data_IF_122319427847
#
_entry.id   IF_122319427847
#
_cell.length_a   1.000
_cell.length_b   1.000
_cell.length_c   1.000
_cell.angle_alpha   90.00
_cell.angle_beta   90.00
_cell.angle_gamma   90.00
#
_symmetry.space_group_name_H-M   'P 1'
#
loop_
_entity.id
_entity.type
_entity.pdbx_description
1 polymer ?
#
# COMPACT_ATOMS: atom_id res chain seq x y z
N UNK A 1 29.55 -17.12 7.84
CA UNK A 1 28.47 -17.23 8.02
C UNK A 1 28.14 -15.35 7.97
N UNK A 2 27.36 -15.27 7.27
CA UNK A 2 27.93 -13.43 7.12
C UNK A 2 26.50 -12.85 8.07
N UNK A 3 27.33 -11.89 9.28
CA UNK A 3 27.31 -11.56 9.97
C UNK A 3 26.46 -10.09 9.50
N UNK A 4 25.58 -10.38 8.54
CA UNK A 4 24.50 -9.26 7.61
C UNK A 4 23.38 -8.88 8.65
N UNK A 5 22.84 -7.83 8.46
CA UNK A 5 21.51 -7.49 9.14
C UNK A 5 20.46 -7.85 8.13
N UNK A 6 19.67 -8.20 8.90
CA UNK A 6 17.95 -8.44 7.75
C UNK A 6 18.06 -7.50 7.26
N UNK A 7 17.28 -7.62 5.62
CA UNK A 7 16.60 -6.74 4.99
C UNK A 7 15.68 -6.09 5.73
N UNK A 8 15.30 -6.34 6.54
CA UNK A 8 14.40 -5.47 7.44
C UNK A 8 15.04 -4.37 8.39
N UNK A 9 16.12 -4.53 8.89
CA UNK A 9 17.30 -3.90 9.93
C UNK A 9 17.81 -2.90 8.81
N UNK A 10 17.90 -2.82 7.42
CA UNK A 10 18.96 -2.67 6.25
C UNK A 10 17.93 -1.24 5.98
N UNK A 11 16.66 -1.75 5.93
CA UNK A 11 15.33 -0.75 5.30
C UNK A 11 15.38 0.50 6.32
N UNK A 12 14.90 -0.07 7.56
CA UNK A 12 15.29 0.94 8.84
C UNK A 12 16.35 1.81 8.88
N UNK A 13 17.29 1.64 8.64
CA UNK A 13 18.84 1.89 8.21
C UNK A 13 18.72 3.01 7.47
N UNK A 14 18.41 3.03 6.29
CA UNK A 14 18.29 3.52 5.28
C UNK A 14 17.08 4.67 5.66
N UNK A 15 16.17 4.42 5.15
CA UNK A 15 15.00 5.03 5.99
C UNK A 15 15.48 6.44 7.07
N UNK A 16 15.95 5.99 7.73
CA UNK A 16 16.59 6.82 9.07
C UNK A 16 17.76 7.69 8.78
N UNK A 17 18.47 7.10 7.56
CA UNK A 17 19.48 8.07 6.92
C UNK A 17 18.91 9.01 6.45
N UNK A 18 17.51 9.30 5.54
CA UNK A 18 17.04 10.15 4.90
C UNK A 18 16.53 11.61 5.40
N UNK A 19 16.60 11.50 6.72
CA UNK A 19 16.85 12.74 7.51
C UNK A 19 15.34 13.93 7.86
N UNK A 20 14.08 12.90 6.92
CA UNK A 20 12.99 13.73 7.01
C UNK A 20 12.07 13.22 7.34
N UNK A 21 12.48 12.65 8.55
CA UNK A 21 11.89 11.76 9.93
C UNK A 21 11.69 12.94 10.90
N UNK A 22 11.39 13.99 10.47
CA UNK A 22 10.83 15.12 11.53
C UNK A 22 9.85 14.64 12.31
N UNK A 23 10.21 14.83 13.46
CA UNK A 23 9.48 13.68 14.42
C UNK A 23 8.12 14.20 15.07
N UNK A 24 7.12 14.04 13.54
CA UNK A 24 5.54 13.79 13.75
C UNK A 24 5.35 12.85 12.46
N UNK A 25 5.83 11.95 12.89
CA UNK A 25 5.04 10.64 12.00
C UNK A 25 3.37 11.01 12.87
N UNK A 26 2.31 11.33 12.29
CA UNK A 26 1.27 11.04 12.66
C UNK A 26 1.31 10.07 13.58
N UNK A 27 0.96 10.55 14.88
CA UNK A 27 1.30 10.20 16.40
C UNK A 27 1.18 8.58 16.43
N UNK A 28 2.07 7.32 15.74
CA UNK A 28 1.64 5.90 15.54
C UNK A 28 0.59 5.83 16.81
N UNK A 29 -0.47 5.37 15.89
CA UNK A 29 -2.01 5.18 16.40
C UNK A 29 -2.10 5.19 17.74
N UNK A 30 -2.24 6.25 19.03
CA UNK A 30 -2.11 5.85 19.87
C UNK A 30 -3.18 5.24 20.00
N UNK A 31 -3.59 4.05 20.82
CA UNK A 31 -4.53 3.33 21.32
C UNK A 31 -4.49 2.89 22.95
N UNK A 32 -3.90 4.15 23.35
CA UNK A 32 -4.00 4.47 24.80
C UNK A 32 -5.90 4.89 24.91
N UNK A 33 -6.54 4.67 25.72
CA UNK A 33 -8.07 4.65 25.69
C UNK A 33 -8.82 5.07 24.36
N UNK A 34 -8.65 3.64 23.20
CA UNK A 34 -8.97 3.57 22.24
C UNK A 34 -10.45 3.50 22.03
N UNK A 35 -11.28 3.29 23.18
CA UNK A 35 -12.46 3.33 23.54
C UNK A 35 -13.22 4.53 22.87
N UNK A 36 -13.02 5.38 24.15
CA UNK A 36 -13.26 6.32 24.30
C UNK A 36 -12.66 7.71 23.24
N UNK A 37 -11.55 7.48 22.63
CA UNK A 37 -11.23 8.13 21.30
C UNK A 37 -12.40 7.58 20.07
N UNK A 38 -12.43 6.24 20.10
CA UNK A 38 -13.29 6.03 19.42
C UNK A 38 -15.00 6.45 18.67
N UNK A 39 -15.07 6.38 20.49
CA UNK A 39 -16.40 6.68 21.01
C UNK A 39 -16.86 8.33 20.33
N UNK A 40 -15.68 9.19 20.86
CA UNK A 40 -15.63 10.69 20.30
C UNK A 40 -15.70 10.76 19.00
N UNK A 41 -15.16 9.74 17.93
CA UNK A 41 -14.98 9.85 16.46
C UNK A 41 -16.46 9.69 16.11
N UNK A 42 -16.92 9.10 16.76
CA UNK A 42 -18.56 8.66 16.41
C UNK A 42 -19.57 9.34 16.64
N UNK A 43 -19.20 10.40 15.51
CA UNK A 43 -20.16 11.35 15.41
C UNK A 43 -21.78 11.03 16.04
N UNK A 44 -22.88 11.56 16.23
CA UNK A 44 -24.31 11.14 16.21
C UNK A 44 -24.93 11.55 14.90
N UNK A 45 -25.73 10.68 14.36
CA UNK A 45 -25.97 10.92 13.42
C UNK A 45 -27.36 12.01 12.77
N UNK A 46 -27.08 12.90 11.91
CA UNK A 46 -28.14 14.07 11.53
C UNK A 46 -29.63 13.66 12.08
N UNK A 47 -30.54 14.68 13.04
CA UNK A 47 -32.00 14.67 12.62
C UNK A 47 -32.39 14.51 11.26
N UNK A 48 -33.67 13.57 11.29
CA UNK A 48 -34.33 13.16 9.97
C UNK A 48 -35.32 12.30 9.94
N UNK A 49 -36.16 12.05 9.05
CA UNK A 49 -36.41 11.74 9.16
C UNK A 49 -36.73 9.98 9.28
N UNK A 50 -35.69 9.63 9.38
CA UNK A 50 -35.39 8.52 9.88
C UNK A 50 -34.70 8.44 11.94
N UNK A 51 -35.22 9.39 12.40
CA UNK A 51 -34.75 9.29 13.99
C UNK A 51 -36.03 8.41 14.44
N UNK A 52 -36.78 8.79 14.41
CA UNK A 52 -38.36 7.69 14.56
C UNK A 52 -37.79 6.59 15.13
N UNK A 53 -36.86 5.70 13.80
CA UNK A 53 -36.51 4.46 14.12
C UNK A 53 -35.21 4.53 14.48
N UNK A 54 -33.99 5.34 14.76
CA UNK A 54 -32.88 5.45 15.64
C UNK A 54 -33.26 5.42 16.99
N UNK A 55 -34.58 6.03 17.44
CA UNK A 55 -35.10 6.39 19.01
C UNK A 55 -35.64 5.33 19.39
N UNK A 56 -35.74 3.98 18.81
CA UNK A 56 -36.59 2.81 19.08
C UNK A 56 -35.11 1.76 19.37
N UNK A 57 -33.71 2.24 19.29
CA UNK A 57 -32.72 1.23 19.76
C UNK A 57 -32.59 1.54 21.58
N UNK A 58 -32.50 0.30 21.97
CA UNK A 58 -32.68 -0.14 23.57
C UNK A 58 -30.68 0.24 23.72
N UNK A 59 -30.19 0.68 23.00
CA UNK A 59 -28.85 0.17 23.35
C UNK A 59 -28.04 1.52 22.08
N UNK A 60 -26.85 2.15 22.71
CA UNK A 60 -25.78 3.09 21.73
C UNK A 60 -25.35 2.48 20.58
N UNK A 61 -25.85 2.70 19.75
CA UNK A 61 -24.73 2.17 18.37
C UNK A 61 -23.46 2.33 18.20
N UNK A 62 -22.86 3.53 19.06
CA UNK A 62 -20.98 3.38 18.95
C UNK A 62 -20.87 2.36 19.68
N UNK A 63 -21.58 1.89 21.28
CA UNK A 63 -21.29 0.94 21.92
C UNK A 63 -21.10 -0.44 20.73
N UNK A 64 -22.45 -0.82 19.62
CA UNK A 64 -22.20 -1.65 19.44
C UNK A 64 -21.17 -1.78 18.19
N UNK A 65 -21.03 -0.79 17.80
CA UNK A 65 -20.18 -0.54 16.77
C UNK A 65 -18.24 -0.67 17.24
N UNK A 66 -18.24 -0.27 18.33
CA UNK A 66 -17.04 -0.46 19.05
C UNK A 66 -16.96 -2.00 19.39
N UNK A 67 -18.01 -2.92 19.90
CA UNK A 67 -17.94 -4.12 20.51
C UNK A 67 -17.57 -5.46 19.05
N UNK A 68 -18.04 -5.07 18.10
CA UNK A 68 -18.48 -5.63 16.77
C UNK A 68 -16.75 -5.58 16.06
N UNK A 69 -16.64 -3.85 15.73
CA UNK A 69 -14.99 -3.91 15.25
C UNK A 69 -13.83 -3.98 16.04
N UNK A 70 -13.81 -3.75 17.19
CA UNK A 70 -12.81 -3.26 18.25
C UNK A 70 -12.78 -1.85 17.42
N UNK A 71 -12.19 -1.53 18.85
CA UNK A 71 -12.49 -0.04 18.95
C UNK A 71 -10.93 0.63 18.70
N UNK A 72 -9.62 0.14 18.27
CA UNK A 72 -8.36 -0.14 17.54
C UNK A 72 -9.14 0.39 16.14
N UNK A 73 -9.39 -0.65 15.74
CA UNK A 73 -9.96 -0.65 13.85
C UNK A 73 -10.46 0.36 13.74
N UNK A 74 -11.79 0.87 14.73
CA UNK A 74 -12.75 1.92 14.88
C UNK A 74 -12.09 3.26 14.38
N UNK A 75 -11.07 3.46 15.83
CA UNK A 75 -10.56 4.78 16.29
C UNK A 75 -8.82 5.38 14.56
N UNK A 76 -9.21 4.21 13.77
CA UNK A 76 -8.30 3.83 12.63
C UNK A 76 -8.73 4.21 11.46
N UNK A 77 -9.73 3.50 11.20
CA UNK A 77 -10.60 3.50 10.31
C UNK A 77 -11.42 5.14 10.08
N UNK A 78 -11.75 5.56 10.95
CA UNK A 78 -12.12 6.89 11.15
C UNK A 78 -11.31 7.88 11.13
N UNK A 79 -9.98 7.99 11.55
CA UNK A 79 -8.87 8.88 11.12
C UNK A 79 -8.45 8.54 10.02
N UNK A 80 -8.69 7.99 9.23
CA UNK A 80 -8.38 7.85 7.88
C UNK A 80 -9.02 8.45 6.93
N UNK A 81 -10.33 8.00 7.09
CA UNK A 81 -11.23 8.68 6.59
C UNK A 81 -11.94 9.94 7.02
N UNK A 82 -11.84 10.79 7.94
CA UNK A 82 -11.92 12.19 8.26
C UNK A 82 -10.65 12.87 7.94
N UNK A 83 -9.44 11.98 7.27
CA UNK A 83 -8.14 13.27 6.42
C UNK A 83 -8.81 12.71 4.98
N UNK A 84 -9.06 11.94 4.43
CA UNK A 84 -9.35 11.80 3.00
C UNK A 84 -11.08 12.79 2.84
N UNK A 85 -12.15 12.81 4.06
CA UNK A 85 -12.75 13.89 3.71
C UNK A 85 -12.27 15.07 3.67
N UNK A 86 -10.91 15.64 4.23
CA UNK A 86 -10.54 17.04 4.30
C UNK A 86 -9.94 16.97 2.99
N UNK A 87 -9.95 16.58 2.14
CA UNK A 87 -8.97 16.14 0.91
C UNK A 87 -10.09 16.52 -0.16
N UNK A 88 -9.87 17.34 -1.05
CA UNK A 88 -10.86 17.63 -2.22
C UNK A 88 -10.57 16.10 -3.22
N UNK A 89 -9.03 16.04 -3.66
CA UNK A 89 -8.91 14.59 -4.05
C UNK A 89 -9.41 13.67 -3.85
N UNK A 90 -10.06 13.22 -2.29
CA UNK A 90 -11.22 12.17 -2.09
C UNK A 90 -12.91 12.98 -2.58
N UNK A 91 -12.96 13.20 -3.19
CA UNK A 91 -14.10 13.77 -2.92
C UNK A 91 -14.86 12.82 -4.09
N UNK A 92 -16.04 12.34 -3.71
CA UNK A 92 -16.68 11.72 -5.11
C UNK A 92 -16.89 13.11 -6.50
N UNK A 93 -16.88 12.40 -7.83
CA UNK A 93 -16.97 13.32 -8.82
C UNK A 93 -18.31 13.33 -8.97
N UNK A 94 -18.96 14.29 -9.48
CA UNK A 94 -20.07 14.66 -9.53
C UNK A 94 -20.69 13.89 -10.65
N UNK A 95 -19.50 13.65 -11.58
CA UNK A 95 -20.21 13.49 -13.12
C UNK A 95 -19.67 11.83 -13.68
N UNK A 96 -19.91 10.38 -14.18
CA UNK A 96 -19.56 9.75 -14.34
C UNK A 96 -17.52 9.84 -15.20
N UNK A 97 -16.95 9.29 -15.09
CA UNK A 97 -15.64 9.36 -15.29
C UNK A 97 -15.87 8.08 -16.49
N UNK A 98 -14.65 8.66 -17.45
CA UNK A 98 -13.79 7.24 -18.42
C UNK A 98 -12.98 6.29 -17.36
N UNK A 99 -12.66 5.26 -18.16
CA UNK A 99 -11.72 4.54 -17.35
C UNK A 99 -10.21 5.25 -17.09
N UNK A 100 -9.64 6.11 -18.15
CA UNK A 100 -8.43 6.82 -18.05
C UNK A 100 -8.73 7.54 -16.90
N UNK A 101 -9.55 8.32 -16.77
CA UNK A 101 -10.01 9.52 -15.78
C UNK A 101 -9.91 8.70 -14.24
N UNK A 102 -10.80 7.65 -14.55
CA UNK A 102 -10.54 6.49 -12.75
C UNK A 102 -9.00 6.03 -12.66
N UNK A 103 -8.09 5.50 -13.44
CA UNK A 103 -6.91 5.11 -13.75
C UNK A 103 -5.92 6.61 -13.45
N UNK A 104 -6.10 7.52 -13.76
CA UNK A 104 -5.28 8.82 -13.39
C UNK A 104 -5.50 9.69 -11.62
N UNK A 105 -7.19 9.89 -11.67
CA UNK A 105 -7.73 9.88 -10.09
C UNK A 105 -6.82 8.66 -9.42
N UNK A 106 -7.30 7.21 -8.94
CA UNK A 106 -6.81 6.59 -8.56
C UNK A 106 -5.10 6.73 -7.94
N UNK A 107 -4.30 7.13 -9.10
CA UNK A 107 -2.70 7.17 -9.07
C UNK A 107 -2.47 8.40 -8.42
N UNK A 108 -3.39 9.72 -8.70
CA UNK A 108 -3.18 10.63 -7.69
C UNK A 108 -3.66 10.43 -6.34
N UNK A 109 -4.99 9.71 -5.89
CA UNK A 109 -5.02 9.90 -4.24
C UNK A 109 -3.75 8.45 -3.90
N UNK A 110 -3.77 7.30 -4.69
CA UNK A 110 -2.85 6.77 -4.08
C UNK A 110 -1.65 7.52 -3.46
N UNK A 111 -0.66 8.26 -4.66
CA UNK A 111 0.40 9.28 -3.93
C UNK A 111 0.29 9.93 -2.61
N UNK A 112 -1.44 10.64 -2.54
CA UNK A 112 -1.43 11.53 -2.02
C UNK A 112 -1.66 10.95 -0.42
N UNK A 113 -2.79 9.71 -0.53
CA UNK A 113 -2.70 8.92 0.44
C UNK A 113 -0.99 8.22 1.17
N UNK A 114 -0.28 7.74 0.04
CA UNK A 114 1.33 7.80 0.85
C UNK A 114 1.93 9.24 1.48
N UNK A 115 1.73 9.87 1.17
CA UNK A 115 1.95 11.47 1.83
C UNK A 115 1.48 11.70 3.65
N UNK A 116 0.14 10.79 3.27
CA UNK A 116 0.06 11.05 4.64
C UNK A 116 0.10 9.83 5.97
N UNK A 117 0.88 9.17 5.32
CA UNK A 117 1.68 8.41 5.85
C UNK A 117 0.84 7.46 7.29
N UNK A 118 -0.18 7.35 6.72
CA UNK A 118 -1.49 6.39 7.85
C UNK A 118 -0.76 5.15 7.54
N UNK A 119 0.70 4.62 7.21
CA UNK A 119 1.23 3.15 6.83
C UNK A 119 2.91 4.01 7.35
N UNK A 120 2.87 4.02 8.80
CA UNK A 120 3.84 3.59 9.66
C UNK A 120 4.97 2.84 8.90
N UNK A 121 6.05 2.56 9.26
CA UNK A 121 6.76 1.47 8.83
C UNK A 121 6.65 -0.07 9.48
N UNK A 122 5.18 0.10 9.54
CA UNK A 122 4.77 -1.57 9.95
C UNK A 122 5.29 -2.38 9.55
N UNK A 123 6.06 -2.64 8.52
CA UNK A 123 6.38 -4.30 8.16
C UNK A 123 7.97 -4.77 8.74
N UNK A 124 8.16 -3.57 10.11
CA UNK A 124 9.65 -4.21 10.11
C UNK A 124 10.04 -3.89 11.85
N UNK A 125 9.03 -3.40 12.85
CA UNK A 125 8.97 -3.89 14.11
C UNK A 125 8.37 -4.71 14.80
N UNK A 126 9.10 -4.86 15.92
CA UNK A 126 8.83 -6.17 17.11
C UNK A 126 8.00 -6.72 17.19
N UNK A 127 6.18 -5.73 17.45
CA UNK A 127 5.37 -5.70 17.44
C UNK A 127 4.36 -6.27 16.28
N UNK A 128 4.74 -7.37 15.49
CA UNK A 128 4.24 -7.92 14.03
C UNK A 128 2.78 -8.30 14.04
N UNK A 129 1.92 -8.72 15.08
CA UNK A 129 0.52 -9.01 15.29
C UNK A 129 -0.36 -7.65 15.20
N UNK A 130 0.01 -6.98 16.01
CA UNK A 130 -0.71 -5.89 15.91
C UNK A 130 -0.59 -4.84 14.66
N UNK A 131 0.58 -4.89 14.20
CA UNK A 131 1.22 -4.19 12.98
C UNK A 131 0.38 -4.41 11.47
N UNK A 132 0.26 -6.40 11.64
CA UNK A 132 -0.77 -6.79 10.52
C UNK A 132 -1.86 -6.17 10.19
N UNK A 133 -2.71 -6.67 11.96
CA UNK A 133 -4.04 -6.00 11.87
C UNK A 133 -4.07 -4.34 11.15
N UNK A 134 -3.18 -3.68 11.45
CA UNK A 134 -3.38 -2.27 11.57
C UNK A 134 -3.58 -2.27 9.74
N UNK A 135 -2.28 -3.27 9.07
CA UNK A 135 -2.46 -2.84 7.56
C UNK A 135 -3.67 -3.60 7.18
N UNK A 136 -4.54 -4.80 7.62
CA UNK A 136 -5.92 -5.23 7.26
C UNK A 136 -6.53 -3.78 7.47
N UNK A 137 -7.16 -3.47 8.50
CA UNK A 137 -7.57 -2.29 8.76
C UNK A 137 -8.11 -1.20 7.99
N UNK A 138 -6.26 -0.57 7.44
CA UNK A 138 -5.81 0.10 6.45
C UNK A 138 -6.62 0.11 5.11
N UNK A 139 -6.17 -1.07 4.85
CA UNK A 139 -6.91 -1.64 3.39
C UNK A 139 -8.00 -1.80 3.46
N UNK A 140 -9.23 -2.38 4.39
CA UNK A 140 -10.60 -2.64 5.04
C UNK A 140 -11.15 -1.20 4.73
N UNK A 141 -10.43 -0.09 5.18
CA UNK A 141 -11.03 1.55 5.21
C UNK A 141 -10.95 1.79 3.85
N UNK A 142 -9.88 1.76 3.11
CA UNK A 142 -9.69 2.38 1.57
C UNK A 142 -10.51 1.40 0.29
N UNK A 143 -11.06 0.01 1.04
CA UNK A 143 -12.02 -0.93 0.23
C UNK A 143 -13.04 -0.29 0.25
N UNK A 144 -13.36 0.03 1.48
CA UNK A 144 -14.93 0.70 1.85
C UNK A 144 -15.15 2.29 0.97
N UNK A 145 -14.09 2.81 0.81
CA UNK A 145 -13.95 4.18 0.27
C UNK A 145 -14.02 3.93 -1.48
N UNK A 146 -13.27 3.03 -1.88
CA UNK A 146 -12.65 2.74 -3.65
C UNK A 146 -12.35 1.38 -3.55
N UNK A 147 -12.57 0.50 -4.02
CA UNK A 147 -11.65 -1.02 -4.63
C UNK A 147 -10.84 -0.92 -5.08
N UNK A 148 -10.29 0.49 -6.37
CA UNK A 148 -9.41 0.60 -7.37
C UNK A 148 -7.64 1.33 -6.32
N UNK A 149 -8.33 2.35 -5.58
CA UNK A 149 -7.43 3.06 -4.49
C UNK A 149 -6.71 1.78 -3.54
N UNK A 150 -7.58 1.11 -2.99
CA UNK A 150 -7.87 -0.34 -2.16
C UNK A 150 -6.64 -1.25 -2.62
N UNK A 151 -6.82 -1.33 -4.13
CA UNK A 151 -6.10 -2.54 -4.88
C UNK A 151 -4.53 -1.98 -4.84
N UNK A 152 -4.60 -0.94 -5.39
CA UNK A 152 -3.35 -0.19 -5.33
C UNK A 152 -2.64 -0.10 -4.35
N UNK A 153 -2.68 0.14 -3.38
CA UNK A 153 -1.90 -0.07 -1.59
C UNK A 153 -1.97 -1.57 -1.75
N UNK A 154 -2.48 -2.03 -1.81
CA UNK A 154 -2.37 -3.63 -1.49
C UNK A 154 -1.21 -4.40 -2.58
N UNK A 155 -1.20 -4.25 -3.85
CA UNK A 155 -0.40 -4.31 -5.28
C UNK A 155 1.04 -3.75 -4.59
N UNK A 156 1.15 -2.45 -3.87
CA UNK A 156 1.93 -1.48 -3.53
C UNK A 156 3.09 -2.40 -2.13
N UNK A 157 2.10 -2.37 -1.15
CA UNK A 157 2.58 -2.31 0.14
C UNK A 157 2.57 -4.28 0.61
N UNK A 158 1.11 -4.96 0.09
CA UNK A 158 1.30 -5.89 0.33
C UNK A 158 2.24 -6.97 -0.77
N UNK A 159 2.16 -6.80 -2.01
CA UNK A 159 2.92 -7.75 -2.75
C UNK A 159 4.04 -7.44 -3.53
N UNK A 160 4.08 -6.04 -3.62
CA UNK A 160 5.66 -5.96 -4.08
C UNK A 160 6.90 -6.17 -2.80
N UNK A 161 6.12 -5.24 -1.82
CA UNK A 161 7.13 -4.99 -0.61
C UNK A 161 6.96 -6.47 -0.06
N UNK A 162 6.21 -6.94 0.24
CA UNK A 162 6.35 -8.58 0.27
C UNK A 162 6.97 -9.42 -0.53
N UNK A 163 7.13 -9.43 -1.24
CA UNK A 163 7.71 -10.13 -2.31
C UNK A 163 9.21 -10.00 -1.84
N UNK A 164 9.51 -8.24 -1.77
CA UNK A 164 11.14 -8.03 -1.30
C UNK A 164 11.58 -8.54 -0.05
N UNK A 165 10.56 -8.75 1.09
CA UNK A 165 11.10 -9.16 2.15
C UNK A 165 11.11 -10.55 2.25
N UNK A 166 10.09 -11.26 1.52
CA UNK A 166 10.31 -12.63 1.55
C UNK A 166 11.45 -13.44 0.62
N UNK A 167 11.44 -12.91 -0.41
CA UNK A 167 12.88 -13.48 -1.24
C UNK A 167 14.30 -12.37 -1.63
N UNK A 168 14.37 -11.72 -0.98
CA UNK A 168 15.37 -10.45 -1.02
C UNK A 168 16.23 -10.55 0.15
N UNK A 169 17.56 -10.08 -0.01
CA UNK A 169 18.65 -10.08 0.46
C UNK A 169 18.58 -8.44 1.17
N UNK A 170 19.72 -8.16 2.00
CA UNK A 170 19.63 -6.61 2.77
C UNK A 170 19.70 -5.68 1.62
N UNK A 171 20.42 -6.46 0.51
CA UNK A 171 20.68 -5.20 -0.74
C UNK A 171 19.67 -4.49 -1.26
N UNK A 172 18.59 -5.61 -1.54
CA UNK A 172 16.95 -4.67 -1.85
C UNK A 172 16.30 -3.82 -0.38
N UNK A 173 16.64 -3.76 0.88
CA UNK A 173 16.43 -2.42 1.53
C UNK A 173 15.84 -1.21 0.78
N UNK A 174 16.90 -0.77 -0.13
CA UNK A 174 16.62 0.51 -1.01
C UNK A 174 15.48 0.00 -1.75
N UNK A 175 14.79 -0.61 -1.97
CA UNK A 175 13.39 -0.95 -2.65
C UNK A 175 12.16 -1.00 -1.95
N UNK A 176 12.41 -1.28 -0.72
CA UNK A 176 11.34 -0.91 -0.08
C UNK A 176 11.20 0.31 0.45
N UNK A 177 12.56 1.35 0.27
CA UNK A 177 12.82 2.39 1.29
C UNK A 177 11.95 3.42 0.42
N UNK A 178 12.13 2.97 -1.15
CA UNK A 178 11.79 3.58 -2.38
C UNK A 178 10.30 3.69 -2.16
N UNK A 179 9.69 2.26 -2.09
CA UNK A 179 8.53 1.85 -2.21
C UNK A 179 7.60 2.91 -1.10
N UNK A 180 8.41 2.72 0.31
CA UNK A 180 7.22 3.28 0.65
C UNK A 180 6.97 5.13 0.93
N UNK A 181 7.77 5.64 0.19
CA UNK A 181 7.58 7.13 0.33
C UNK A 181 7.12 7.29 -1.73
N UNK A 182 6.21 6.25 -2.17
CA UNK A 182 5.65 6.05 -3.90
C UNK A 182 7.08 6.93 -4.77
N UNK A 183 8.07 6.39 -4.47
CA UNK A 183 9.24 6.72 -5.57
C UNK A 183 9.30 5.56 -6.41
N UNK A 184 8.91 4.48 -6.02
CA UNK A 184 8.63 3.04 -7.16
C UNK A 184 7.39 3.20 -7.48
N UNK A 185 6.99 3.12 -9.34
CA UNK A 185 6.05 2.54 -9.48
C UNK A 185 5.93 0.87 -9.59
N UNK A 186 5.29 0.44 -8.65
CA UNK A 186 4.77 -1.16 -9.04
C UNK A 186 3.78 -1.03 -9.98
N UNK A 187 4.02 -1.82 -11.32
CA UNK A 187 3.43 -2.14 -12.65
C UNK A 187 3.36 -3.90 -12.40
N UNK A 188 1.65 -4.53 -12.11
CA UNK A 188 1.81 -5.73 -12.19
C UNK A 188 1.17 -5.70 -13.52
N UNK A 189 1.95 -6.29 -14.78
CA UNK A 189 1.62 -7.02 -15.80
C UNK A 189 0.86 -8.15 -15.52
N UNK A 190 -0.46 -8.44 -16.86
CA UNK A 190 -1.00 -9.66 -16.31
C UNK A 190 -0.32 -10.97 -15.87
N UNK A 191 -0.93 -10.96 -14.86
CA UNK A 191 -0.43 -12.55 -14.45
C UNK A 191 -1.46 -13.67 -15.41
N UNK A 192 -0.66 -14.73 -16.23
CA UNK A 192 -1.62 -15.80 -16.41
C UNK A 192 -2.09 -16.35 -14.44
N UNK A 193 -3.23 -16.73 -14.42
CA UNK A 193 -3.69 -17.24 -13.20
C UNK A 193 -3.28 -19.19 -13.03
N UNK A 194 -2.04 -19.52 -13.76
CA UNK A 194 -1.72 -20.85 -13.55
C UNK A 194 0.24 -20.33 -13.50
N UNK A 195 0.61 -20.70 -12.21
CA UNK A 195 1.95 -20.53 -11.91
C UNK A 195 2.80 -21.54 -12.84
N UNK A 196 2.58 -22.93 -13.54
CA UNK A 196 3.27 -23.50 -13.93
C UNK A 196 3.74 -23.20 -15.20
N UNK A 197 3.23 -22.35 -16.16
CA UNK A 197 3.94 -21.54 -17.62
C UNK A 197 3.53 -20.30 -17.67
N UNK A 198 5.21 -19.24 -17.11
CA UNK A 198 5.22 -18.30 -17.50
C UNK A 198 5.88 -18.02 -18.95
N UNK A 199 5.38 -17.12 -19.87
CA UNK A 199 6.45 -16.95 -21.33
C UNK A 199 7.22 -16.35 -20.82
N UNK A 200 7.90 -15.61 -20.14
CA UNK A 200 9.18 -14.70 -19.60
C UNK A 200 10.41 -16.21 -18.96
N UNK A 201 11.40 -15.66 -19.57
CA UNK A 201 12.33 -16.29 -19.62
C UNK A 201 13.50 -15.09 -19.12
N UNK A 202 14.51 -15.38 -17.90
CA UNK A 202 15.39 -15.25 -17.62
C UNK A 202 16.88 -15.69 -17.86
N UNK A 203 17.49 -15.15 -19.01
CA UNK A 203 18.69 -15.35 -19.15
C UNK A 203 20.09 -14.59 -18.29
N UNK A 204 20.60 -15.21 -17.79
CA UNK A 204 22.08 -14.63 -17.86
C UNK A 204 23.63 -14.65 -18.05
N UNK A 205 23.70 -13.07 -18.56
CA UNK A 205 24.37 -12.91 -19.39
C UNK A 205 25.58 -11.91 -18.68
N UNK A 206 26.91 -12.51 -18.82
CA UNK A 206 28.23 -11.38 -18.26
C UNK A 206 27.23 -10.49 -17.28
N UNK A 207 26.96 -11.08 -16.40
CA UNK A 207 26.70 -10.57 -14.88
C UNK A 207 25.43 -9.48 -14.74
N UNK A 208 24.57 -9.59 -16.16
CA UNK A 208 23.64 -9.46 -16.23
C UNK A 208 22.10 -10.29 -16.17
N UNK A 209 20.88 -10.02 -15.89
CA UNK A 209 20.40 -11.09 -16.25
C UNK A 209 19.08 -10.37 -17.08
N UNK A 210 18.74 -10.36 -18.43
CA UNK A 210 18.18 -10.28 -19.55
C UNK A 210 16.78 -10.72 -19.36
N UNK A 211 15.83 -10.61 -19.28
CA UNK A 211 14.58 -10.43 -19.28
C UNK A 211 13.65 -10.77 -20.66
N UNK A 212 12.72 -11.99 -21.24
CA UNK A 212 12.07 -11.43 -22.92
C UNK A 212 11.13 -12.41 -22.49
N UNK A 213 10.18 -11.28 -23.29
CA UNK A 213 8.67 -11.58 -22.69
C UNK A 213 7.93 -12.06 -24.26
N UNK A 214 7.41 -13.64 -24.90
CA UNK A 214 6.78 -14.16 -25.79
C UNK A 214 7.69 -14.74 -26.48
N UNK A 215 7.44 -16.23 -26.01
CA UNK A 215 7.81 -17.07 -26.89
C UNK A 215 8.83 -18.57 -26.45
N UNK A 216 8.40 -19.65 -26.60
CA UNK A 216 9.01 -20.81 -25.82
C UNK A 216 10.33 -20.47 -26.12
N UNK A 217 11.10 -20.86 -24.64
CA UNK A 217 12.25 -21.26 -24.97
C UNK A 217 12.78 -22.06 -25.85
N UNK A 218 12.87 -22.26 -27.02
CA UNK A 218 13.84 -23.55 -27.95
C UNK A 218 15.15 -23.14 -28.06
N UNK A 219 15.19 -21.41 -28.87
CA UNK A 219 16.19 -21.32 -29.49
C UNK A 219 16.37 -19.74 -29.65
N UNK A 220 17.15 -19.21 -28.94
CA UNK A 220 18.08 -17.75 -29.33
C UNK A 220 18.71 -17.47 -30.51
N UNK A 221 18.19 -17.31 -31.75
CA UNK A 221 19.45 -16.92 -32.37
C UNK A 221 18.92 -15.98 -33.62
N UNK A 222 18.00 -15.93 -33.99
CA UNK A 222 17.29 -14.33 -34.50
C UNK A 222 16.06 -13.50 -34.37
N UNK A 223 16.36 -12.07 -34.51
CA UNK A 223 16.10 -11.20 -34.79
C UNK A 223 14.42 -10.87 -34.78
N UNK A 224 13.78 -10.29 -34.64
CA UNK A 224 13.52 -8.65 -33.60
C UNK A 224 12.51 -8.41 -33.22
N UNK A 225 12.27 -7.50 -31.92
CA UNK A 225 11.62 -6.97 -30.84
C UNK A 225 10.12 -6.89 -31.80
N UNK A 226 9.42 -7.40 -30.78
CA UNK A 226 8.27 -6.27 -30.13
C UNK A 226 7.88 -6.87 -28.39
N UNK A 227 7.68 -6.21 -27.90
CA UNK A 227 7.13 -5.69 -26.62
C UNK A 227 6.29 -6.77 -25.14
N UNK A 228 6.89 -7.36 -24.60
CA UNK A 228 5.93 -6.64 -23.00
C UNK A 228 6.19 -7.77 -21.68
N UNK A 229 6.76 -7.26 -20.91
CA UNK A 229 7.33 -7.49 -19.64
C UNK A 229 6.53 -7.62 -17.96
N UNK A 230 6.57 -8.78 -17.25
CA UNK A 230 6.38 -8.49 -16.18
C UNK A 230 7.12 -9.07 -15.24
N UNK A 231 8.18 -9.18 -14.51
CA UNK A 231 8.51 -9.36 -12.97
C UNK A 231 9.26 -7.89 -12.43
N UNK A 232 8.33 -6.90 -11.74
CA UNK A 232 8.88 -5.91 -10.95
C UNK A 232 10.04 -5.36 -11.62
N UNK A 233 9.41 -4.58 -12.78
CA UNK A 233 10.59 -3.25 -13.09
C UNK A 233 9.98 -2.29 -12.39
N UNK A 234 10.64 -2.12 -11.37
CA UNK A 234 11.58 -0.50 -10.96
C UNK A 234 11.69 0.10 -12.10
N UNK A 235 11.01 0.90 -12.21
CA UNK A 235 11.42 2.13 -13.32
C UNK A 235 13.20 2.57 -13.71
N UNK A 236 13.31 1.84 -14.53
CA UNK A 236 15.06 2.29 -14.89
C UNK A 236 15.40 3.35 -15.77
N UNK A 237 14.19 3.95 -15.91
CA UNK A 237 14.24 5.55 -16.72
C UNK A 237 15.23 6.30 -16.09
N UNK A 238 15.06 6.44 -14.63
CA UNK A 238 15.80 7.21 -13.65
C UNK A 238 16.97 6.65 -12.62
N UNK A 239 17.41 5.44 -12.94
CA UNK A 239 18.71 5.17 -12.38
C UNK A 239 19.98 4.98 -13.07
N UNK A 240 19.83 5.67 -14.03
CA UNK A 240 21.34 5.99 -15.03
C UNK A 240 21.53 7.07 -15.59
N UNK A 241 21.01 7.98 -15.16
CA UNK A 241 21.48 9.43 -15.23
C UNK A 241 22.17 10.44 -14.03
N UNK A 242 22.81 9.58 -13.45
CA UNK A 242 23.29 10.26 -11.97
C UNK A 242 24.24 9.10 -11.29
N UNK A 243 25.52 9.11 -12.71
CA UNK A 243 27.34 9.32 -12.08
C UNK A 243 27.91 9.51 -13.93
N UNK A 244 28.05 10.84 -13.47
CA UNK A 244 28.96 12.05 -14.32
C UNK A 244 29.55 12.57 -13.89
#
# INVERSE_FOLDING_TARGET
MDQGFSIVEEAERITASRGNLNHETPRAIDFKNAEDQARRMLEEFPPGPLSLYREKASFRWQDMKILLDGAENVLLKYKVWKRMESDPLFHRPSRPMTIEEHRDMSTKQFRRFIEYQFTPYFMLRENFPLQLKAYLWLQEALNMYDASLSLRFNVHFGLFSGAILTAGSSRHAQFIDKGMHGESYTIISSASGRIRKYNICSNHENGHTAWHGNGRCDDCDHIPRTLLCCAISISAENMFSAST
#
